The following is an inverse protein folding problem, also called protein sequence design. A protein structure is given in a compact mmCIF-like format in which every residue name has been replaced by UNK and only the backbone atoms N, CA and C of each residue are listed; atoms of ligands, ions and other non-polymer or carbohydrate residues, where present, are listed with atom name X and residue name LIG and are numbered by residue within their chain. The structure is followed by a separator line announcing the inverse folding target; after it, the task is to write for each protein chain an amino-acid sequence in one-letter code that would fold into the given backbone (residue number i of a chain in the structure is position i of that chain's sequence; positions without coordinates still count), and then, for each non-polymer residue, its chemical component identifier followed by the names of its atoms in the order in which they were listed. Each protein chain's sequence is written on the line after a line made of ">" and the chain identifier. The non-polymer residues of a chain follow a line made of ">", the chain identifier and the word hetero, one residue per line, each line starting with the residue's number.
data_IF_141093961892
#
_entry.id   IF_141093961892
#
_cell.length_a   1.000
_cell.length_b   1.000
_cell.length_c   1.000
_cell.angle_alpha   90.00
_cell.angle_beta   90.00
_cell.angle_gamma   90.00
#
_symmetry.space_group_name_H-M   'P 1'
#
loop_
_entity.id
_entity.type
_entity.pdbx_description
1 polymer ?
#
# COMPACT_ATOMS: atom_id res chain seq x y z
N UNK A 1 39.49 -4.57 -52.73
CA UNK A 1 38.75 -4.99 -51.62
C UNK A 1 39.94 -4.60 -50.22
N UNK A 2 38.83 -4.03 -49.74
CA UNK A 2 39.35 -3.35 -48.48
C UNK A 2 38.15 -3.52 -47.30
N UNK A 3 38.72 -4.15 -46.51
CA UNK A 3 38.59 -4.43 -45.52
C UNK A 3 36.96 -3.80 -44.55
N UNK A 4 36.20 -4.07 -43.93
CA UNK A 4 35.50 -3.25 -42.70
C UNK A 4 35.39 -3.82 -41.66
N UNK A 5 36.43 -2.77 -40.89
CA UNK A 5 36.37 -2.87 -39.44
C UNK A 5 34.66 -2.70 -39.28
N UNK A 6 34.45 -3.59 -38.54
CA UNK A 6 32.90 -3.41 -37.55
C UNK A 6 33.78 -3.03 -36.20
N UNK A 7 33.28 -1.65 -35.21
CA UNK A 7 33.24 -1.12 -34.10
C UNK A 7 32.37 -1.65 -33.08
N UNK A 8 32.35 -2.83 -32.81
CA UNK A 8 31.15 -2.82 -31.60
C UNK A 8 31.63 -2.12 -30.39
N UNK A 9 30.75 -0.87 -30.05
CA UNK A 9 30.16 -0.25 -28.85
C UNK A 9 29.20 -1.41 -28.06
N UNK A 10 29.99 -1.66 -26.92
CA UNK A 10 29.39 -2.46 -26.19
C UNK A 10 28.82 -1.36 -24.93
N UNK A 11 27.33 -1.61 -24.87
CA UNK A 11 26.25 -1.11 -24.16
C UNK A 11 26.69 -1.79 -22.95
N UNK A 12 27.25 -1.27 -21.79
CA UNK A 12 27.06 -1.43 -20.56
C UNK A 12 25.73 -1.28 -20.01
N UNK A 13 24.98 -2.91 -19.62
CA UNK A 13 23.79 -3.21 -19.13
C UNK A 13 23.87 -2.63 -17.62
N UNK A 14 23.73 -1.79 -16.95
CA UNK A 14 23.18 -1.43 -15.90
C UNK A 14 22.69 -2.44 -15.23
N UNK A 15 22.47 -3.46 -14.59
CA UNK A 15 22.16 -4.15 -13.60
C UNK A 15 21.53 -3.36 -12.44
N UNK A 16 20.93 -3.21 -12.00
CA UNK A 16 19.56 -2.82 -11.01
C UNK A 16 20.18 -4.18 -10.17
N UNK A 17 20.12 -3.90 -8.86
CA UNK A 17 20.05 -5.38 -8.48
C UNK A 17 18.39 -5.41 -8.52
N UNK A 18 17.62 -6.92 -8.93
CA UNK A 18 16.39 -7.07 -8.56
C UNK A 18 16.25 -6.80 -6.66
N UNK A 19 15.43 -6.09 -6.52
CA UNK A 19 15.35 -5.98 -5.23
C UNK A 19 14.09 -6.91 -4.97
N UNK A 20 15.41 -8.47 -4.82
CA UNK A 20 14.26 -9.49 -4.28
C UNK A 20 14.12 -9.87 -2.92
N UNK A 21 12.90 -10.43 -2.81
CA UNK A 21 12.26 -10.69 -1.27
C UNK A 21 12.26 -9.77 -0.10
N UNK A 22 11.86 -8.46 -0.32
CA UNK A 22 11.73 -7.93 0.84
C UNK A 22 10.13 -8.35 1.84
N UNK A 23 10.34 -9.05 2.87
CA UNK A 23 9.20 -9.49 3.84
C UNK A 23 8.24 -8.59 4.14
N UNK A 24 7.29 -8.69 3.25
CA UNK A 24 6.33 -7.34 3.80
C UNK A 24 5.27 -8.07 4.64
N UNK A 25 5.25 -9.16 4.91
CA UNK A 25 3.74 -9.97 6.10
C UNK A 25 4.00 -9.11 6.88
N UNK A 26 3.15 -9.80 8.28
CA UNK A 26 3.08 -9.24 9.29
C UNK A 26 2.47 -7.54 9.57
N UNK A 27 2.31 -6.77 10.55
CA UNK A 27 1.79 -5.27 10.88
C UNK A 27 2.35 -4.39 10.36
N UNK A 28 1.28 -3.14 10.35
CA UNK A 28 1.26 -2.15 9.26
C UNK A 28 1.00 -1.10 9.94
N UNK A 29 1.57 -0.27 10.57
CA UNK A 29 0.22 1.31 10.51
C UNK A 29 0.50 2.06 9.14
N UNK A 30 -0.65 2.68 8.53
CA UNK A 30 -0.39 3.76 7.86
C UNK A 30 -0.87 5.22 7.28
N UNK A 31 -0.88 6.20 7.01
CA UNK A 31 -1.64 7.40 6.85
C UNK A 31 -1.94 7.58 5.37
N UNK A 32 -2.95 8.13 5.23
CA UNK A 32 -3.03 9.12 4.12
C UNK A 32 -3.29 10.86 4.53
N UNK A 33 -2.83 11.67 3.38
CA UNK A 33 -2.98 13.05 3.27
C UNK A 33 -4.30 12.92 2.90
N UNK A 34 -5.63 13.68 3.71
CA UNK A 34 -6.74 13.97 3.22
C UNK A 34 -6.59 15.04 3.38
N UNK A 35 -7.60 15.64 2.50
CA UNK A 35 -7.95 17.48 2.38
C UNK A 35 -9.05 17.62 3.55
N UNK A 36 -9.24 19.28 3.75
CA UNK A 36 -10.30 19.45 4.69
C UNK A 36 -9.77 19.57 6.37
N UNK A 37 -9.22 19.22 6.29
CA UNK A 37 -8.27 19.15 7.71
C UNK A 37 -8.79 18.02 8.37
N UNK A 38 -9.08 16.88 7.98
CA UNK A 38 -9.64 15.39 8.28
C UNK A 38 -8.07 14.51 8.65
N UNK A 39 -8.25 13.86 9.30
CA UNK A 39 -7.00 12.79 9.28
C UNK A 39 -7.15 11.55 9.26
N UNK A 40 -6.77 10.76 8.18
CA UNK A 40 -6.90 9.33 8.22
C UNK A 40 -5.88 8.41 8.30
N UNK A 41 -5.70 7.40 8.62
CA UNK A 41 -5.12 6.44 9.14
C UNK A 41 -5.09 5.17 10.17
N UNK A 42 -4.87 4.09 9.88
CA UNK A 42 -5.51 2.81 10.73
C UNK A 42 -3.92 1.84 10.77
N UNK A 43 -4.32 0.68 10.97
CA UNK A 43 -3.54 -0.38 11.24
C UNK A 43 -4.23 -1.59 9.83
N UNK A 44 -2.71 -2.49 9.36
CA UNK A 44 -3.59 -3.27 8.34
C UNK A 44 -2.28 -4.83 9.02
N UNK A 45 -2.34 -5.54 8.98
CA UNK A 45 -2.17 -7.02 8.76
C UNK A 45 -1.67 -7.82 7.18
N UNK A 46 -0.90 -7.84 7.07
CA UNK A 46 -0.74 -8.99 5.57
C UNK A 46 -0.43 -10.42 6.01
N UNK A 47 -1.03 -11.30 5.54
CA UNK A 47 -0.63 -12.93 5.42
C UNK A 47 0.02 -13.48 4.36
N UNK A 48 1.28 -13.70 4.29
CA UNK A 48 1.54 -14.42 2.89
C UNK A 48 1.06 -16.08 2.28
N UNK A 49 0.31 -15.64 1.35
CA UNK A 49 -0.71 -16.51 0.57
C UNK A 49 -0.50 -17.31 -0.45
N UNK A 50 0.44 -16.71 -1.08
CA UNK A 50 1.56 -17.17 -2.32
C UNK A 50 2.89 -16.27 -2.07
N UNK A 51 3.31 -16.60 -3.19
CA UNK A 51 4.74 -15.89 -3.99
C UNK A 51 5.04 -14.29 -3.77
N UNK A 52 4.07 -13.97 -4.22
CA UNK A 52 3.49 -12.66 -4.17
C UNK A 52 2.02 -12.22 -4.07
N UNK A 53 1.98 -13.04 -3.16
CA UNK A 53 0.44 -12.65 -2.53
C UNK A 53 0.00 -12.56 -1.10
N UNK A 54 -1.17 -11.88 -1.25
CA UNK A 54 -1.12 -11.73 0.75
C UNK A 54 -2.56 -11.42 0.89
N UNK A 55 -3.46 -11.94 1.62
CA UNK A 55 -4.41 -11.78 2.44
C UNK A 55 -4.64 -10.56 3.22
N UNK A 56 -5.01 -9.91 3.73
CA UNK A 56 -5.12 -9.00 4.48
C UNK A 56 -6.01 -8.51 5.46
N UNK A 57 -5.91 -7.98 6.55
CA UNK A 57 -7.04 -6.79 7.12
C UNK A 57 -6.87 -5.39 7.24
N UNK A 58 -7.35 -4.84 7.52
CA UNK A 58 -7.39 -3.59 7.46
C UNK A 58 -8.40 -2.34 8.50
N UNK A 59 -8.03 -1.97 9.49
CA UNK A 59 -8.97 -0.79 10.20
C UNK A 59 -8.32 0.34 10.17
N UNK A 60 -9.10 1.38 9.32
CA UNK A 60 -9.14 2.61 8.87
C UNK A 60 -9.78 3.48 10.04
N UNK A 61 -9.56 4.63 10.44
CA UNK A 61 -9.83 5.52 11.24
C UNK A 61 -9.65 7.00 10.59
N UNK A 62 -10.89 7.32 10.28
CA UNK A 62 -11.29 8.94 9.93
C UNK A 62 -11.66 9.75 10.94
N UNK A 63 -11.18 10.62 11.00
CA UNK A 63 -11.21 11.76 12.11
C UNK A 63 -11.60 12.90 11.43
N UNK A 64 -12.45 13.86 11.09
CA UNK A 64 -12.77 15.23 10.47
C UNK A 64 -14.11 16.20 11.10
N UNK A 65 -13.23 17.28 11.58
CA UNK A 65 -14.25 18.27 12.35
C UNK A 65 -15.70 18.46 11.74
N UNK A 66 -16.30 18.06 10.74
CA UNK A 66 -17.62 18.45 10.65
C UNK A 66 -18.23 16.57 10.74
N UNK A 67 -17.52 15.65 10.94
CA UNK A 67 -18.20 14.68 11.25
C UNK A 67 -18.39 14.44 12.67
N UNK A 68 -20.00 13.91 13.65
CA UNK A 68 -20.21 14.14 14.53
C UNK A 68 -19.18 12.57 14.99
N UNK A 69 -18.92 12.01 15.00
CA UNK A 69 -17.66 10.79 15.06
C UNK A 69 -16.60 10.36 14.40
N UNK A 70 -16.04 9.93 14.87
CA UNK A 70 -14.78 9.34 13.71
C UNK A 70 -15.63 7.74 13.07
N UNK A 71 -14.79 7.79 11.95
CA UNK A 71 -15.21 6.64 11.51
C UNK A 71 -14.37 5.64 11.55
N UNK A 72 -14.66 4.10 12.12
CA UNK A 72 -13.35 3.18 12.50
C UNK A 72 -14.06 1.94 11.73
N UNK A 73 -13.36 1.50 10.66
CA UNK A 73 -13.65 0.77 9.09
C UNK A 73 -12.85 -0.54 9.28
N UNK A 74 -13.64 -1.68 9.71
CA UNK A 74 -13.07 -2.95 9.18
C UNK A 74 -13.14 -3.34 7.57
N UNK A 75 -12.27 -3.98 6.90
CA UNK A 75 -11.90 -4.46 5.76
C UNK A 75 -11.44 -5.62 5.38
N UNK A 76 -11.79 -6.45 4.72
CA UNK A 76 -10.61 -7.31 4.13
C UNK A 76 -9.73 -7.42 2.85
N UNK A 77 -8.96 -7.53 2.58
CA UNK A 77 -8.32 -7.10 1.37
C UNK A 77 -7.44 -8.37 0.79
N UNK A 78 -7.19 -8.21 -0.72
CA UNK A 78 -6.30 -8.80 -1.41
C UNK A 78 -5.28 -8.19 -1.63
N UNK A 79 -3.92 -8.10 -1.59
CA UNK A 79 -3.04 -7.75 -1.71
C UNK A 79 -1.88 -8.18 -2.78
N UNK A 80 -1.24 -8.29 -4.00
CA UNK A 80 -0.14 -8.39 -4.50
C UNK A 80 0.72 -7.81 -4.86
N UNK A 81 1.86 -8.15 -5.29
CA UNK A 81 3.47 -7.72 -5.73
C UNK A 81 3.66 -8.10 -6.74
N UNK A 82 4.31 -6.74 -7.89
CA UNK A 82 4.90 -6.92 -9.20
C UNK A 82 5.84 -6.23 -9.12
N UNK A 83 7.09 -6.74 -8.89
CA UNK A 83 8.52 -5.91 -8.60
C UNK A 83 8.94 -5.36 -7.36
N UNK A 84 8.77 -4.12 -6.85
CA UNK A 84 8.53 -3.77 -5.76
C UNK A 84 7.29 -2.38 -6.00
N UNK A 85 6.07 -3.07 -6.51
CA UNK A 85 4.97 -2.33 -6.52
C UNK A 85 3.81 -3.59 -5.97
N UNK A 86 3.19 -2.90 -4.56
CA UNK A 86 1.95 -3.39 -4.11
C UNK A 86 0.57 -3.36 -4.23
N UNK A 87 -0.23 -3.57 -4.71
CA UNK A 87 -1.59 -3.46 -4.83
C UNK A 87 -2.03 -4.12 -3.96
N UNK A 88 -3.19 -3.45 -3.26
CA UNK A 88 -4.28 -3.72 -1.94
C UNK A 88 -5.50 -3.38 -2.30
N UNK A 89 -6.41 -4.49 -2.27
CA UNK A 89 -7.67 -3.84 -2.85
C UNK A 89 -8.56 -4.84 -1.66
N UNK A 90 -9.43 -3.90 -1.28
CA UNK A 90 -10.16 -4.03 -0.33
C UNK A 90 -11.55 -3.96 -0.25
N UNK A 91 -12.64 -4.70 0.48
CA UNK A 91 -14.33 -4.93 0.72
C UNK A 91 -14.19 -4.69 2.31
N UNK A 92 -15.15 -3.60 2.27
CA UNK A 92 -16.09 -3.41 3.69
C UNK A 92 -16.27 -4.37 4.39
N UNK A 93 -16.51 -5.08 5.30
CA UNK A 93 -16.79 -6.03 6.69
C UNK A 93 -17.73 -5.13 7.33
N UNK A 94 -17.14 -3.93 8.00
CA UNK A 94 -18.09 -3.42 9.12
C UNK A 94 -17.46 -1.98 9.26
N UNK A 95 -18.29 -1.51 9.66
CA UNK A 95 -18.33 0.10 10.57
C UNK A 95 -18.23 -0.06 11.85
N UNK A 96 -17.39 -0.25 12.47
CA UNK A 96 -17.06 -0.49 14.37
C UNK A 96 -17.66 0.52 14.49
N UNK A 97 -17.53 1.76 13.79
CA UNK A 97 -18.11 2.88 14.29
C UNK A 97 -18.50 4.07 13.62
N UNK A 98 -19.19 5.15 13.68
CA UNK A 98 -19.78 6.01 12.13
C UNK A 98 -21.19 5.24 11.66
N UNK A 99 -22.06 5.58 11.42
CA UNK A 99 -22.88 4.88 10.10
C UNK A 99 -23.05 4.22 8.68
N UNK A 100 -23.10 2.84 8.23
CA UNK A 100 -23.01 2.76 7.04
C UNK A 100 -23.56 3.90 6.33
N UNK A 101 -22.50 3.95 5.02
CA UNK A 101 -23.02 4.63 4.12
C UNK A 101 -22.51 4.23 2.72
N UNK A 102 -23.32 4.74 1.68
CA UNK A 102 -23.34 4.01 0.54
C UNK A 102 -21.85 5.39 -0.38
N UNK A 103 -21.31 5.90 0.38
CA UNK A 103 -20.48 6.85 -0.50
C UNK A 103 -19.15 6.43 0.42
N UNK A 104 -19.11 5.83 1.58
CA UNK A 104 -17.67 5.06 2.00
C UNK A 104 -17.21 4.19 0.70
N UNK A 105 -16.27 4.52 0.14
CA UNK A 105 -15.54 3.32 -0.81
C UNK A 105 -14.56 2.29 0.07
N UNK A 106 -13.93 1.72 -0.31
CA UNK A 106 -13.19 0.34 0.17
C UNK A 106 -11.94 1.44 -0.14
N UNK A 107 -11.03 1.37 1.27
CA UNK A 107 -9.62 1.73 0.99
C UNK A 107 -8.83 1.07 0.14
N UNK A 108 -8.25 0.81 -1.26
CA UNK A 108 -7.44 0.24 -1.88
C UNK A 108 -6.53 1.31 -1.82
N UNK A 109 -5.22 0.63 -1.93
CA UNK A 109 -4.04 1.17 -1.67
C UNK A 109 -3.05 0.50 -3.08
N UNK A 110 -1.96 1.77 -3.97
CA UNK A 110 -1.16 1.20 -4.62
C UNK A 110 0.03 2.03 -4.37
N UNK A 111 1.27 1.67 -3.54
CA UNK A 111 2.21 1.33 -3.12
C UNK A 111 3.47 0.91 -3.55
N UNK A 112 4.65 1.55 -3.15
CA UNK A 112 6.04 1.23 -3.42
C UNK A 112 6.56 0.94 -2.28
N UNK A 113 7.00 -0.26 -2.58
CA UNK A 113 7.99 -1.08 -2.02
C UNK A 113 9.23 -0.77 -1.02
N UNK A 114 9.67 0.71 -0.24
CA UNK A 114 10.63 0.58 -0.28
C UNK A 114 11.97 -0.27 0.32
N UNK A 115 11.23 -0.26 1.51
CA UNK A 115 12.46 -1.81 1.93
C UNK A 115 11.28 -2.42 3.15
N UNK A 116 11.44 -3.60 4.17
CA UNK A 116 10.90 -3.98 5.09
C UNK A 116 9.92 -3.70 5.93
N UNK A 117 10.49 -1.86 6.04
CA UNK A 117 9.36 -1.05 7.29
C UNK A 117 8.84 0.06 6.58
N UNK A 118 8.93 0.05 5.42
CA UNK A 118 8.20 1.32 4.84
C UNK A 118 7.77 1.47 3.56
N UNK A 119 7.25 1.29 2.88
CA UNK A 119 6.05 1.60 1.89
C UNK A 119 5.34 3.02 1.82
N UNK A 120 4.95 3.70 0.32
CA UNK A 120 4.69 5.18 -0.17
C UNK A 120 4.11 4.97 -0.97
N UNK A 121 3.17 5.73 -1.68
CA UNK A 121 2.02 5.54 -2.62
C UNK A 121 0.88 6.39 -2.63
N UNK A 122 -0.43 5.29 -2.34
CA UNK A 122 -1.45 6.01 -2.75
C UNK A 122 -2.69 5.14 -2.03
N UNK A 123 -3.74 6.12 -1.27
CA UNK A 123 -4.87 5.47 -1.15
C UNK A 123 -5.69 5.99 -2.22
N UNK A 124 -6.46 5.17 -2.88
CA UNK A 124 -7.10 4.98 -4.14
C UNK A 124 -8.78 4.68 -3.60
N UNK A 125 -9.61 5.81 -3.05
CA UNK A 125 -11.06 6.03 -2.22
C UNK A 125 -11.94 6.83 -2.90
N UNK A 126 -13.22 6.33 -3.23
CA UNK A 126 -14.43 7.39 -3.98
C UNK A 126 -13.71 7.65 -5.01
N UNK A 127 -12.91 7.66 -5.96
CA UNK A 127 -12.60 8.13 -6.96
C UNK A 127 -11.26 9.46 -6.94
N UNK A 128 -10.75 9.44 -5.72
CA UNK A 128 -9.42 10.28 -5.02
C UNK A 128 -8.17 9.66 -5.04
N UNK A 129 -7.34 10.09 -5.40
CA UNK A 129 -5.98 9.50 -5.24
C UNK A 129 -5.11 10.37 -4.06
N UNK A 130 -5.07 9.60 -3.05
CA UNK A 130 -4.43 11.09 -1.96
C UNK A 130 -3.11 10.07 -1.36
N UNK A 131 -1.98 10.94 -1.48
CA UNK A 131 -0.16 10.59 -0.83
C UNK A 131 -0.63 9.36 0.56
N UNK A 132 0.13 8.30 0.37
CA UNK A 132 -0.37 7.38 1.28
C UNK A 132 1.16 7.31 1.92
N UNK A 133 1.47 6.49 3.09
CA UNK A 133 2.58 5.94 3.78
C UNK A 133 2.29 5.09 4.71
N UNK A 134 2.86 3.73 4.42
CA UNK A 134 2.52 2.66 5.39
C UNK A 134 4.09 2.39 6.06
N UNK A 135 4.41 2.04 7.51
CA UNK A 135 5.26 1.84 7.98
C UNK A 135 4.31 0.20 9.11
N UNK A 136 6.27 -0.31 9.39
CA UNK A 136 6.35 -1.22 10.32
C UNK A 136 5.30 -0.85 11.71
N UNK A 137 4.67 -1.64 11.93
CA UNK A 137 3.83 -1.31 13.46
C UNK A 137 4.98 -1.74 14.38
N UNK A 138 5.48 -0.47 15.46
CA UNK A 138 5.91 -0.59 16.54
C UNK A 138 5.82 -1.87 17.20
N UNK A 139 6.86 -3.07 17.29
CA UNK A 139 6.50 -3.98 18.86
C UNK A 139 6.08 -5.52 17.90
N UNK A 140 5.64 -5.68 16.60
CA UNK A 140 5.47 -6.81 16.53
C UNK A 140 6.63 -7.53 15.60
N UNK A 141 7.26 -8.85 16.70
CA UNK A 141 7.87 -9.42 16.45
C UNK A 141 8.21 -10.46 15.30
N UNK A 142 9.21 -10.07 14.24
CA UNK A 142 9.47 -10.71 12.86
C UNK A 142 9.61 -12.37 13.37
#
# INVERSE_FOLDING_TARGET
>A
MIRQLVLCLGLGLLAFPAQADTNIAGQWTFTANISNGCSFGGTAHLEKTGDTTFEGELTARQSCPELPEDYLVRQDCNASVLGNQLSVRCRIVEFINGFESPFYAPDNFTLTIQSASRMHGALVSAGNVMPAEWKRAEGGIS
#
